data_IF_845899267428
#
_entry.id   IF_845899267428
#
_cell.length_a   1.000
_cell.length_b   1.000
_cell.length_c   1.000
_cell.angle_alpha   90.00
_cell.angle_beta   90.00
_cell.angle_gamma   90.00
#
_symmetry.space_group_name_H-M   'P 1'
#
loop_
_entity.id
_entity.type
_entity.pdbx_description
1 polymer ?
2 polymer ?
3 non-polymer ?
4 non-polymer ?
#
# COMPACT_ATOMS: atom_id res chain seq x y z
N UNK A 1 -13.45 -35.48 6.44
CA UNK A 1 -14.74 -35.21 7.06
C UNK A 1 -14.61 -34.32 8.28
N UNK A 2 -14.04 -34.87 9.35
CA UNK A 2 -13.80 -34.08 10.56
C UNK A 2 -12.74 -33.00 10.32
N UNK A 3 -11.92 -33.16 9.28
CA UNK A 3 -10.94 -32.13 8.96
C UNK A 3 -11.62 -30.90 8.37
N UNK A 4 -12.64 -31.10 7.53
CA UNK A 4 -13.39 -29.99 6.98
C UNK A 4 -14.12 -29.22 8.07
N UNK A 5 -14.61 -29.92 9.10
CA UNK A 5 -15.34 -29.26 10.17
C UNK A 5 -14.44 -28.31 10.96
N UNK A 6 -13.28 -28.81 11.40
CA UNK A 6 -12.34 -27.95 12.11
C UNK A 6 -11.93 -26.75 11.26
N UNK A 7 -11.86 -26.92 9.94
CA UNK A 7 -11.43 -25.82 9.08
C UNK A 7 -12.48 -24.71 9.04
N UNK A 8 -13.76 -25.08 8.90
CA UNK A 8 -14.81 -24.09 8.74
C UNK A 8 -15.17 -23.38 10.04
N UNK A 9 -14.87 -23.98 11.19
CA UNK A 9 -15.12 -23.31 12.46
C UNK A 9 -14.10 -22.19 12.68
N UNK A 10 -12.82 -22.48 12.42
CA UNK A 10 -11.80 -21.44 12.52
C UNK A 10 -12.03 -20.34 11.50
N UNK A 11 -12.50 -20.72 10.30
CA UNK A 11 -12.79 -19.76 9.25
C UNK A 11 -13.77 -18.70 9.74
N UNK A 12 -14.92 -19.12 10.27
CA UNK A 12 -15.93 -18.18 10.74
C UNK A 12 -15.49 -17.45 12.00
N UNK A 13 -14.54 -18.01 12.75
CA UNK A 13 -14.09 -17.36 13.97
C UNK A 13 -13.28 -16.10 13.66
N UNK A 14 -12.40 -16.18 12.65
CA UNK A 14 -11.61 -15.03 12.26
C UNK A 14 -12.43 -14.04 11.45
N UNK A 15 -13.30 -14.54 10.57
CA UNK A 15 -14.13 -13.66 9.76
C UNK A 15 -15.06 -12.82 10.63
N UNK A 16 -15.66 -13.44 11.65
CA UNK A 16 -16.50 -12.69 12.58
C UNK A 16 -15.68 -11.63 13.30
N UNK A 17 -14.53 -12.01 13.84
CA UNK A 17 -13.66 -11.04 14.50
C UNK A 17 -13.34 -9.88 13.57
N UNK A 18 -12.92 -10.18 12.34
CA UNK A 18 -12.64 -9.13 11.37
C UNK A 18 -13.89 -8.31 11.05
N UNK A 19 -15.08 -8.87 11.28
CA UNK A 19 -16.30 -8.10 11.10
C UNK A 19 -16.59 -7.20 12.29
N UNK A 20 -16.18 -7.61 13.50
CA UNK A 20 -16.27 -6.72 14.65
C UNK A 20 -15.29 -5.57 14.50
N UNK A 21 -14.01 -5.89 14.34
CA UNK A 21 -12.92 -4.91 14.28
C UNK A 21 -12.22 -5.09 12.94
N UNK A 22 -12.55 -4.23 11.97
CA UNK A 22 -11.99 -4.34 10.64
C UNK A 22 -10.47 -4.20 10.66
N UNK A 23 -9.93 -3.43 11.59
CA UNK A 23 -8.50 -3.25 11.71
C UNK A 23 -7.81 -4.30 12.56
N UNK A 24 -8.49 -5.39 12.87
CA UNK A 24 -7.95 -6.40 13.78
C UNK A 24 -6.83 -7.17 13.12
N UNK A 25 -5.63 -7.09 13.69
CA UNK A 25 -4.52 -7.90 13.22
C UNK A 25 -4.66 -9.32 13.73
N UNK A 26 -4.17 -10.27 12.95
CA UNK A 26 -4.21 -11.68 13.28
C UNK A 26 -2.79 -12.23 13.30
N UNK A 27 -2.49 -13.03 14.31
CA UNK A 27 -1.17 -13.63 14.43
C UNK A 27 -1.14 -14.99 13.72
N UNK A 28 0.08 -15.51 13.55
CA UNK A 28 0.23 -16.82 12.90
C UNK A 28 -0.39 -17.92 13.74
N UNK A 29 -0.47 -17.74 15.06
CA UNK A 29 -1.15 -18.71 15.91
C UNK A 29 -2.62 -18.82 15.53
N UNK A 30 -3.30 -17.67 15.40
CA UNK A 30 -4.71 -17.68 15.03
C UNK A 30 -4.92 -18.24 13.63
N UNK A 31 -3.98 -18.00 12.72
CA UNK A 31 -4.11 -18.44 11.34
C UNK A 31 -3.56 -19.84 11.10
N UNK A 32 -2.74 -20.36 12.01
CA UNK A 32 -2.17 -21.69 11.82
C UNK A 32 -3.21 -22.76 11.52
N UNK A 33 -4.38 -22.77 12.17
CA UNK A 33 -5.39 -23.79 11.83
C UNK A 33 -5.78 -23.81 10.36
N UNK A 34 -5.82 -22.65 9.70
CA UNK A 34 -6.19 -22.62 8.30
C UNK A 34 -5.01 -22.95 7.39
N UNK A 35 -3.83 -22.43 7.73
CA UNK A 35 -2.64 -22.75 6.96
C UNK A 35 -2.27 -24.22 7.11
N UNK A 36 -2.31 -24.74 8.33
CA UNK A 36 -1.84 -26.09 8.62
C UNK A 36 -2.86 -27.17 8.28
N UNK A 37 -4.05 -26.80 7.83
CA UNK A 37 -5.07 -27.79 7.54
C UNK A 37 -4.59 -28.78 6.48
N UNK A 38 -4.94 -30.06 6.68
CA UNK A 38 -4.59 -31.08 5.71
C UNK A 38 -5.36 -30.93 4.41
N UNK A 39 -6.48 -30.19 4.42
CA UNK A 39 -7.28 -30.04 3.22
C UNK A 39 -6.42 -29.48 2.08
N UNK A 40 -6.66 -29.89 0.84
CA UNK A 40 -5.91 -29.32 -0.28
C UNK A 40 -6.17 -27.83 -0.42
N UNK A 41 -5.31 -27.17 -1.21
CA UNK A 41 -5.41 -25.73 -1.36
C UNK A 41 -6.74 -25.33 -2.02
N UNK A 42 -7.20 -26.12 -2.99
CA UNK A 42 -8.44 -25.78 -3.68
C UNK A 42 -9.63 -25.80 -2.74
N UNK A 43 -9.59 -26.61 -1.70
CA UNK A 43 -10.70 -26.72 -0.76
C UNK A 43 -10.61 -25.76 0.42
N UNK A 44 -9.44 -25.16 0.65
CA UNK A 44 -9.28 -24.21 1.75
C UNK A 44 -9.59 -22.77 1.35
N UNK A 45 -9.87 -22.51 0.07
CA UNK A 45 -10.24 -21.19 -0.41
C UNK A 45 -11.56 -21.33 -1.16
N UNK A 46 -12.63 -20.72 -0.63
CA UNK A 46 -13.98 -20.93 -1.14
C UNK A 46 -14.49 -19.79 -2.01
N UNK A 47 -14.05 -18.56 -1.76
CA UNK A 47 -14.36 -17.42 -2.61
C UNK A 47 -13.22 -17.10 -3.58
N UNK A 48 -12.03 -16.90 -3.02
CA UNK A 48 -10.87 -16.55 -3.83
C UNK A 48 -10.37 -17.77 -4.60
N UNK A 49 -10.07 -17.56 -5.90
CA UNK A 49 -9.56 -18.62 -6.75
C UNK A 49 -8.03 -18.65 -6.58
N UNK A 50 -7.60 -19.32 -5.52
CA UNK A 50 -6.19 -19.28 -5.14
C UNK A 50 -5.32 -20.05 -6.12
N UNK A 51 -5.78 -21.23 -6.55
CA UNK A 51 -5.02 -22.03 -7.51
C UNK A 51 -4.63 -21.20 -8.72
N UNK A 52 -5.59 -20.49 -9.30
CA UNK A 52 -5.31 -19.67 -10.48
C UNK A 52 -4.38 -18.51 -10.13
N UNK A 53 -4.66 -17.81 -9.03
CA UNK A 53 -3.90 -16.60 -8.71
C UNK A 53 -2.42 -16.91 -8.58
N UNK A 54 -2.06 -18.03 -7.95
CA UNK A 54 -0.65 -18.39 -7.83
C UNK A 54 -0.09 -18.76 -9.19
N UNK A 55 -0.67 -19.79 -9.83
CA UNK A 55 -0.08 -20.30 -11.06
C UNK A 55 -0.09 -19.25 -12.17
N UNK A 56 -1.19 -18.53 -12.33
CA UNK A 56 -1.30 -17.61 -13.46
C UNK A 56 -0.50 -16.35 -13.26
N UNK A 57 0.42 -16.33 -12.29
CA UNK A 57 1.26 -15.16 -12.12
C UNK A 57 2.69 -15.58 -11.82
N UNK A 58 3.07 -16.80 -12.19
CA UNK A 58 4.43 -17.29 -11.98
C UNK A 58 5.27 -16.97 -13.21
N UNK A 59 5.61 -15.69 -13.33
CA UNK A 59 6.44 -15.19 -14.41
C UNK A 59 7.76 -14.66 -13.86
N UNK A 60 8.84 -14.99 -14.55
CA UNK A 60 10.15 -14.62 -14.06
C UNK A 60 10.55 -15.50 -12.89
N UNK A 61 11.30 -14.91 -11.96
CA UNK A 61 11.76 -15.66 -10.81
C UNK A 61 10.76 -15.58 -9.66
N UNK A 62 10.68 -16.63 -8.83
CA UNK A 62 9.77 -16.56 -7.68
C UNK A 62 10.00 -15.33 -6.80
N UNK A 63 11.25 -14.99 -6.52
CA UNK A 63 11.53 -13.80 -5.72
C UNK A 63 10.86 -12.56 -6.30
N UNK A 64 10.61 -12.56 -7.62
CA UNK A 64 9.94 -11.43 -8.26
C UNK A 64 8.42 -11.54 -8.14
N UNK A 65 7.84 -12.60 -8.71
CA UNK A 65 6.39 -12.65 -8.85
C UNK A 65 5.69 -12.96 -7.53
N UNK A 66 6.36 -13.63 -6.60
CA UNK A 66 5.75 -13.86 -5.29
C UNK A 66 5.67 -12.57 -4.49
N UNK A 67 6.60 -11.64 -4.70
CA UNK A 67 6.48 -10.31 -4.11
C UNK A 67 5.42 -9.50 -4.84
N UNK A 68 5.35 -9.63 -6.16
CA UNK A 68 4.30 -8.94 -6.91
C UNK A 68 2.92 -9.42 -6.47
N UNK A 69 2.79 -10.72 -6.20
CA UNK A 69 1.50 -11.24 -5.75
C UNK A 69 1.19 -10.82 -4.32
N UNK A 70 2.18 -10.92 -3.42
CA UNK A 70 1.98 -10.51 -2.04
C UNK A 70 1.51 -9.06 -1.95
N UNK A 71 2.09 -8.19 -2.79
CA UNK A 71 1.72 -6.77 -2.77
C UNK A 71 0.27 -6.59 -3.19
N UNK A 72 -0.13 -7.19 -4.31
CA UNK A 72 -1.52 -7.11 -4.74
C UNK A 72 -2.47 -7.60 -3.66
N UNK A 73 -2.13 -8.70 -2.99
CA UNK A 73 -2.98 -9.23 -1.94
C UNK A 73 -3.05 -8.27 -0.75
N UNK A 74 -1.92 -7.65 -0.39
CA UNK A 74 -1.92 -6.70 0.70
C UNK A 74 -2.84 -5.52 0.41
N UNK A 75 -2.81 -5.02 -0.82
CA UNK A 75 -3.70 -3.91 -1.19
C UNK A 75 -5.14 -4.38 -1.22
N UNK A 76 -5.40 -5.56 -1.82
CA UNK A 76 -6.75 -6.09 -1.84
C UNK A 76 -7.31 -6.26 -0.43
N UNK A 77 -6.48 -6.74 0.50
CA UNK A 77 -6.93 -6.86 1.89
C UNK A 77 -7.37 -5.50 2.42
N UNK A 78 -6.67 -4.43 2.04
CA UNK A 78 -7.09 -3.10 2.45
C UNK A 78 -8.43 -2.72 1.83
N UNK A 79 -8.63 -3.05 0.54
CA UNK A 79 -9.93 -2.83 -0.07
C UNK A 79 -11.04 -3.48 0.73
N UNK A 80 -10.78 -4.69 1.25
CA UNK A 80 -11.79 -5.40 2.02
C UNK A 80 -12.02 -4.78 3.38
N UNK A 81 -10.93 -4.50 4.12
CA UNK A 81 -11.07 -3.90 5.44
C UNK A 81 -11.69 -2.51 5.37
N UNK A 82 -11.49 -1.80 4.25
CA UNK A 82 -12.09 -0.48 4.11
C UNK A 82 -13.61 -0.57 4.08
N UNK A 83 -14.15 -1.54 3.32
CA UNK A 83 -15.60 -1.70 3.25
C UNK A 83 -16.20 -2.15 4.58
N UNK A 84 -15.39 -2.71 5.49
CA UNK A 84 -15.87 -3.13 6.80
C UNK A 84 -15.68 -2.07 7.87
N UNK A 85 -14.88 -1.04 7.61
CA UNK A 85 -14.59 -0.07 8.65
C UNK A 85 -15.85 0.71 9.03
N UNK A 86 -16.05 1.02 10.31
CA UNK A 86 -17.25 1.77 10.70
C UNK A 86 -17.45 3.06 9.92
N UNK A 87 -16.37 3.68 9.47
CA UNK A 87 -16.41 4.89 8.66
C UNK A 87 -15.76 4.57 7.31
N UNK A 88 -16.58 4.09 6.37
CA UNK A 88 -16.06 3.72 5.07
C UNK A 88 -15.52 4.97 4.35
N UNK A 89 -14.41 4.86 3.63
CA UNK A 89 -13.90 6.04 2.91
C UNK A 89 -14.85 6.50 1.82
N UNK A 90 -14.82 7.80 1.54
CA UNK A 90 -15.55 8.32 0.40
C UNK A 90 -15.03 7.68 -0.89
N UNK A 91 -15.91 7.57 -1.87
CA UNK A 91 -15.63 6.90 -3.14
C UNK A 91 -15.46 5.40 -2.99
N UNK A 92 -15.80 4.83 -1.83
CA UNK A 92 -15.66 3.39 -1.64
C UNK A 92 -16.49 2.59 -2.63
N UNK A 93 -17.47 3.22 -3.29
CA UNK A 93 -18.40 2.50 -4.13
C UNK A 93 -17.84 2.12 -5.49
N UNK A 94 -16.70 2.68 -5.88
CA UNK A 94 -16.13 2.38 -7.18
C UNK A 94 -14.63 2.52 -7.17
N UNK A 95 -13.97 1.69 -7.98
CA UNK A 95 -12.52 1.70 -8.14
C UNK A 95 -12.22 1.83 -9.62
N UNK A 96 -11.50 2.89 -9.99
CA UNK A 96 -11.23 3.20 -11.38
C UNK A 96 -9.86 2.68 -11.79
N UNK A 97 -9.79 2.10 -12.98
CA UNK A 97 -8.61 1.35 -13.40
C UNK A 97 -7.36 2.23 -13.42
N UNK A 98 -7.51 3.53 -13.61
CA UNK A 98 -6.37 4.43 -13.72
C UNK A 98 -5.93 4.99 -12.37
N UNK A 99 -6.55 4.56 -11.28
CA UNK A 99 -6.04 4.90 -9.96
C UNK A 99 -4.59 4.42 -9.85
N UNK A 100 -3.65 5.29 -9.48
CA UNK A 100 -2.23 4.88 -9.49
C UNK A 100 -1.95 3.59 -8.73
N UNK A 101 -2.38 3.50 -7.48
CA UNK A 101 -2.05 2.33 -6.65
C UNK A 101 -2.66 1.08 -7.27
N UNK A 102 -3.96 1.11 -7.56
CA UNK A 102 -4.61 -0.06 -8.16
C UNK A 102 -3.90 -0.49 -9.43
N UNK A 103 -3.62 0.46 -10.34
CA UNK A 103 -2.97 0.11 -11.59
C UNK A 103 -1.65 -0.60 -11.36
N UNK A 104 -0.77 -0.01 -10.55
CA UNK A 104 0.60 -0.49 -10.43
C UNK A 104 0.74 -1.67 -9.47
N UNK A 105 -0.30 -2.01 -8.72
CA UNK A 105 -0.22 -3.11 -7.75
C UNK A 105 -1.28 -4.17 -8.01
N UNK A 106 -2.56 -3.81 -7.96
CA UNK A 106 -3.62 -4.81 -8.09
C UNK A 106 -3.85 -5.16 -9.55
N UNK A 107 -4.05 -4.18 -10.41
CA UNK A 107 -4.33 -4.47 -11.81
C UNK A 107 -3.19 -5.20 -12.49
N UNK A 108 -1.99 -5.14 -11.92
CA UNK A 108 -0.83 -5.76 -12.54
C UNK A 108 -0.82 -7.28 -12.42
N UNK A 109 -1.84 -7.89 -11.81
CA UNK A 109 -1.87 -9.33 -11.63
C UNK A 109 -3.18 -9.89 -12.20
N UNK A 110 -3.09 -11.08 -12.80
CA UNK A 110 -4.28 -11.72 -13.36
C UNK A 110 -5.16 -12.27 -12.25
N UNK A 111 -6.40 -11.78 -12.18
CA UNK A 111 -7.32 -12.14 -11.13
C UNK A 111 -7.50 -11.08 -10.07
N UNK A 112 -6.72 -10.00 -10.12
CA UNK A 112 -6.88 -8.93 -9.14
C UNK A 112 -8.26 -8.31 -9.20
N UNK A 113 -8.70 -7.94 -10.41
CA UNK A 113 -10.02 -7.33 -10.56
C UNK A 113 -11.13 -8.31 -10.19
N UNK A 114 -10.92 -9.61 -10.42
CA UNK A 114 -11.92 -10.59 -10.02
C UNK A 114 -12.16 -10.55 -8.52
N UNK A 115 -11.14 -10.24 -7.73
CA UNK A 115 -11.31 -10.16 -6.29
C UNK A 115 -12.20 -8.98 -5.92
N UNK A 116 -12.08 -7.88 -6.65
CA UNK A 116 -12.94 -6.72 -6.38
C UNK A 116 -14.40 -7.07 -6.62
N UNK A 117 -14.69 -7.84 -7.66
CA UNK A 117 -16.06 -8.26 -7.91
C UNK A 117 -16.59 -9.11 -6.77
N UNK A 118 -15.72 -9.93 -6.16
CA UNK A 118 -16.10 -10.70 -4.98
C UNK A 118 -16.52 -9.78 -3.84
N UNK A 119 -15.82 -8.65 -3.68
CA UNK A 119 -16.18 -7.71 -2.63
C UNK A 119 -17.54 -7.07 -2.88
N UNK A 120 -17.93 -6.95 -4.15
CA UNK A 120 -19.19 -6.31 -4.50
C UNK A 120 -19.07 -5.30 -5.62
N UNK A 121 -17.85 -5.10 -6.14
CA UNK A 121 -17.64 -4.23 -7.30
C UNK A 121 -17.94 -5.04 -8.57
N UNK A 122 -19.23 -5.31 -8.75
CA UNK A 122 -19.67 -6.20 -9.82
C UNK A 122 -19.95 -5.46 -11.12
N UNK A 123 -20.39 -4.21 -11.03
CA UNK A 123 -20.74 -3.44 -12.22
C UNK A 123 -19.48 -2.94 -12.91
N UNK A 124 -19.30 -3.30 -14.17
CA UNK A 124 -18.11 -2.94 -14.93
C UNK A 124 -18.43 -1.81 -15.90
N UNK A 125 -17.51 -0.85 -15.96
CA UNK A 125 -17.52 0.22 -16.95
C UNK A 125 -16.17 0.18 -17.67
N UNK A 126 -15.98 0.98 -18.72
CA UNK A 126 -14.65 1.03 -19.36
C UNK A 126 -13.60 1.73 -18.52
N UNK A 127 -13.98 2.40 -17.43
CA UNK A 127 -13.03 3.13 -16.59
C UNK A 127 -12.83 2.51 -15.22
N UNK A 128 -13.56 1.45 -14.88
CA UNK A 128 -13.38 0.81 -13.60
C UNK A 128 -14.58 -0.05 -13.23
N UNK A 129 -14.53 -0.55 -12.01
CA UNK A 129 -15.59 -1.35 -11.42
C UNK A 129 -16.27 -0.55 -10.31
N UNK A 130 -17.51 -0.92 -10.01
CA UNK A 130 -18.29 -0.19 -9.02
C UNK A 130 -19.45 -1.04 -8.53
N UNK A 131 -19.92 -0.71 -7.34
CA UNK A 131 -21.05 -1.39 -6.76
C UNK A 131 -22.32 -1.09 -7.56
N UNK A 132 -23.33 -1.96 -7.47
CA UNK A 132 -24.64 -1.63 -8.04
C UNK A 132 -25.26 -0.45 -7.30
N UNK A 133 -25.69 0.55 -8.07
CA UNK A 133 -26.28 1.74 -7.48
C UNK A 133 -27.43 1.39 -6.55
N UNK A 134 -28.12 0.27 -6.82
CA UNK A 134 -29.24 -0.11 -5.98
C UNK A 134 -28.81 -0.57 -4.60
N UNK A 135 -27.67 -1.25 -4.50
CA UNK A 135 -27.23 -1.76 -3.22
C UNK A 135 -26.84 -0.61 -2.29
N UNK A 136 -27.41 -0.62 -1.08
CA UNK A 136 -27.16 0.45 -0.14
C UNK A 136 -25.78 0.32 0.48
N UNK A 137 -25.43 -0.86 0.95
CA UNK A 137 -24.19 -1.02 1.70
C UNK A 137 -23.57 -2.38 1.41
N UNK A 138 -22.28 -2.54 1.69
CA UNK A 138 -21.63 -3.84 1.45
C UNK A 138 -22.29 -4.97 2.21
N UNK A 139 -22.25 -6.15 1.60
CA UNK A 139 -22.57 -7.39 2.30
C UNK A 139 -21.44 -7.70 3.29
N UNK A 140 -21.66 -7.33 4.55
CA UNK A 140 -20.59 -7.42 5.54
C UNK A 140 -20.07 -8.85 5.67
N UNK A 141 -20.93 -9.84 5.46
CA UNK A 141 -20.50 -11.24 5.59
C UNK A 141 -19.63 -11.65 4.40
N UNK A 142 -19.98 -11.20 3.20
CA UNK A 142 -19.19 -11.59 2.03
C UNK A 142 -17.84 -10.88 2.01
N UNK A 143 -17.82 -9.58 2.32
CA UNK A 143 -16.56 -8.85 2.35
C UNK A 143 -15.60 -9.48 3.35
N UNK A 144 -16.09 -9.79 4.55
CA UNK A 144 -15.23 -10.34 5.58
C UNK A 144 -14.67 -11.69 5.17
N UNK A 145 -15.48 -12.51 4.50
CA UNK A 145 -15.01 -13.81 4.04
C UNK A 145 -13.91 -13.67 2.99
N UNK A 146 -14.07 -12.73 2.07
CA UNK A 146 -13.07 -12.52 1.02
C UNK A 146 -11.78 -11.97 1.62
N UNK A 147 -11.89 -10.97 2.50
CA UNK A 147 -10.71 -10.37 3.10
C UNK A 147 -9.88 -11.41 3.85
N UNK A 148 -10.54 -12.34 4.55
CA UNK A 148 -9.80 -13.34 5.31
C UNK A 148 -8.98 -14.24 4.41
N UNK A 149 -9.55 -14.64 3.27
CA UNK A 149 -8.82 -15.51 2.34
C UNK A 149 -7.69 -14.75 1.65
N UNK A 150 -7.89 -13.47 1.36
CA UNK A 150 -6.79 -12.63 0.87
C UNK A 150 -5.71 -12.55 1.94
N UNK A 151 -6.11 -12.19 3.16
CA UNK A 151 -5.16 -12.18 4.28
C UNK A 151 -4.48 -13.53 4.43
N UNK A 152 -5.24 -14.61 4.32
CA UNK A 152 -4.67 -15.94 4.50
C UNK A 152 -3.69 -16.27 3.38
N UNK A 153 -4.11 -16.11 2.13
CA UNK A 153 -3.25 -16.48 1.00
C UNK A 153 -1.95 -15.69 1.02
N UNK A 154 -2.04 -14.38 1.23
CA UNK A 154 -0.83 -13.58 1.36
C UNK A 154 0.09 -14.15 2.44
N UNK A 155 -0.50 -14.69 3.52
CA UNK A 155 0.30 -15.26 4.59
C UNK A 155 1.02 -16.52 4.12
N UNK A 156 0.35 -17.36 3.33
CA UNK A 156 1.02 -18.54 2.79
C UNK A 156 2.19 -18.15 1.91
N UNK A 157 2.01 -17.15 1.04
CA UNK A 157 3.10 -16.71 0.18
C UNK A 157 4.23 -16.09 0.99
N UNK A 158 3.91 -15.47 2.13
CA UNK A 158 4.97 -14.93 2.99
C UNK A 158 5.79 -16.04 3.61
N UNK A 159 5.14 -17.09 4.10
CA UNK A 159 5.87 -18.21 4.70
C UNK A 159 6.78 -18.87 3.67
N UNK A 160 6.31 -19.01 2.43
CA UNK A 160 7.16 -19.57 1.38
C UNK A 160 8.34 -18.67 1.08
N UNK A 161 8.12 -17.36 1.07
CA UNK A 161 9.22 -16.42 0.85
C UNK A 161 10.21 -16.45 2.02
N UNK A 162 9.72 -16.74 3.23
CA UNK A 162 10.60 -17.04 4.34
C UNK A 162 11.03 -18.50 4.37
N UNK A 163 10.41 -19.34 3.54
CA UNK A 163 10.75 -20.76 3.43
C UNK A 163 10.46 -21.51 4.73
N UNK A 164 9.30 -21.23 5.33
CA UNK A 164 8.91 -21.86 6.59
C UNK A 164 7.45 -22.29 6.57
N UNK A 165 6.94 -22.69 5.41
CA UNK A 165 5.54 -23.08 5.29
C UNK A 165 5.32 -24.47 5.89
N UNK A 166 4.19 -24.70 6.56
CA UNK A 166 3.92 -26.06 7.08
C UNK A 166 4.09 -27.15 6.04
N UNK A 167 3.65 -26.89 4.80
CA UNK A 167 3.77 -27.84 3.70
C UNK A 167 4.30 -27.08 2.48
N UNK A 168 5.58 -26.74 2.52
CA UNK A 168 6.18 -25.94 1.45
C UNK A 168 6.35 -26.76 0.18
N UNK A 169 6.86 -27.97 0.30
CA UNK A 169 6.98 -28.85 -0.86
C UNK A 169 5.63 -29.15 -1.49
N UNK A 170 4.53 -28.94 -0.76
CA UNK A 170 3.20 -29.16 -1.32
C UNK A 170 2.87 -28.09 -2.35
N UNK A 171 2.79 -26.83 -1.93
CA UNK A 171 2.44 -25.76 -2.86
C UNK A 171 3.50 -25.57 -3.95
N UNK A 172 4.69 -26.14 -3.79
CA UNK A 172 5.65 -26.20 -4.89
C UNK A 172 5.02 -26.80 -6.14
N UNK A 173 3.98 -27.63 -5.97
CA UNK A 173 3.22 -28.20 -7.07
C UNK A 173 2.90 -27.16 -8.14
N UNK B 1 15.07 38.03 -4.56
CA UNK B 1 15.21 38.42 -3.17
C UNK B 1 13.95 38.19 -2.36
N UNK B 2 13.05 39.17 -2.40
CA UNK B 2 11.78 39.04 -1.70
C UNK B 2 10.86 38.01 -2.37
N UNK B 3 11.08 37.71 -3.64
CA UNK B 3 10.23 36.75 -4.35
C UNK B 3 10.48 35.33 -3.85
N UNK B 4 11.70 35.04 -3.39
CA UNK B 4 11.97 33.70 -2.86
C UNK B 4 11.59 33.59 -1.39
N UNK B 5 11.63 34.70 -0.63
CA UNK B 5 11.21 34.65 0.76
C UNK B 5 9.81 34.06 0.88
N UNK B 6 8.88 34.53 0.03
CA UNK B 6 7.53 33.97 0.03
C UNK B 6 7.57 32.45 -0.13
N UNK B 7 8.51 31.94 -0.92
CA UNK B 7 8.62 30.50 -1.14
C UNK B 7 9.01 29.79 0.14
N UNK B 8 10.13 30.19 0.75
CA UNK B 8 10.58 29.52 1.97
C UNK B 8 9.58 29.70 3.11
N UNK B 9 8.88 30.83 3.14
CA UNK B 9 7.87 31.06 4.18
C UNK B 9 6.72 30.09 4.02
N UNK B 10 6.10 30.06 2.82
CA UNK B 10 5.07 29.08 2.55
C UNK B 10 5.55 27.67 2.86
N UNK B 11 6.78 27.35 2.47
CA UNK B 11 7.36 26.04 2.75
C UNK B 11 7.30 25.71 4.23
N UNK B 12 7.58 26.69 5.08
CA UNK B 12 7.58 26.47 6.52
C UNK B 12 6.17 26.37 7.09
N UNK B 13 5.23 27.19 6.60
CA UNK B 13 3.89 27.16 7.16
C UNK B 13 3.15 25.88 6.81
N UNK B 14 3.22 25.45 5.55
CA UNK B 14 2.59 24.20 5.16
C UNK B 14 3.19 23.03 5.93
N UNK B 15 4.51 23.05 6.13
CA UNK B 15 5.17 21.98 6.87
C UNK B 15 4.85 22.03 8.35
N UNK B 16 4.67 23.23 8.92
CA UNK B 16 4.30 23.34 10.32
C UNK B 16 2.91 22.75 10.57
N UNK B 17 1.94 23.09 9.72
CA UNK B 17 0.61 22.52 9.86
C UNK B 17 0.64 21.01 9.84
N UNK B 18 1.46 20.42 8.95
CA UNK B 18 1.56 18.97 8.86
C UNK B 18 2.17 18.38 10.13
N UNK B 19 3.18 19.05 10.69
CA UNK B 19 3.75 18.60 11.96
C UNK B 19 2.70 18.55 13.05
N UNK B 20 1.77 19.52 13.04
CA UNK B 20 0.71 19.54 14.04
C UNK B 20 -0.45 18.61 13.72
N UNK B 21 -0.63 18.25 12.45
CA UNK B 21 -1.70 17.34 12.04
C UNK B 21 -1.18 16.48 10.89
N UNK B 22 -0.85 15.23 11.20
CA UNK B 22 -0.19 14.36 10.22
C UNK B 22 -1.09 14.05 9.03
N UNK B 23 -2.40 14.06 9.22
CA UNK B 23 -3.33 13.71 8.17
C UNK B 23 -3.87 14.88 7.37
N UNK B 24 -3.33 16.08 7.58
CA UNK B 24 -3.88 17.26 6.94
C UNK B 24 -3.67 17.21 5.43
N UNK B 25 -4.71 17.55 4.69
CA UNK B 25 -4.66 17.64 3.24
C UNK B 25 -4.42 19.08 2.82
N UNK B 26 -3.79 19.25 1.67
CA UNK B 26 -3.48 20.57 1.13
C UNK B 26 -4.08 20.69 -0.27
N UNK B 27 -4.75 21.82 -0.52
CA UNK B 27 -5.34 22.08 -1.81
C UNK B 27 -4.29 22.65 -2.77
N UNK B 28 -4.60 22.57 -4.07
CA UNK B 28 -3.72 23.14 -5.07
C UNK B 28 -3.48 24.62 -4.80
N UNK B 29 -4.51 25.34 -4.39
CA UNK B 29 -4.35 26.75 -4.04
C UNK B 29 -3.32 26.91 -2.93
N UNK B 30 -3.48 26.15 -1.84
CA UNK B 30 -2.52 26.19 -0.74
C UNK B 30 -1.11 25.90 -1.23
N UNK B 31 -0.97 25.01 -2.20
CA UNK B 31 0.34 24.63 -2.72
C UNK B 31 0.84 25.57 -3.81
N UNK B 32 0.00 26.49 -4.29
CA UNK B 32 0.39 27.29 -5.44
C UNK B 32 1.69 28.05 -5.22
N UNK B 33 1.89 28.76 -4.11
CA UNK B 33 3.17 29.48 -3.93
C UNK B 33 4.38 28.58 -4.03
N UNK B 34 4.23 27.29 -3.71
CA UNK B 34 5.35 26.36 -3.82
C UNK B 34 5.50 25.80 -5.23
N UNK B 35 4.39 25.71 -5.97
CA UNK B 35 4.39 25.01 -7.24
C UNK B 35 4.27 25.92 -8.45
N UNK B 36 3.68 27.11 -8.30
CA UNK B 36 3.52 27.99 -9.44
C UNK B 36 4.78 28.79 -9.78
N UNK B 37 5.83 28.69 -8.95
CA UNK B 37 7.04 29.46 -9.20
C UNK B 37 7.70 29.03 -10.50
N UNK B 38 8.35 30.00 -11.16
CA UNK B 38 9.03 29.76 -12.43
C UNK B 38 10.41 29.12 -12.25
N UNK B 39 10.83 28.86 -11.01
CA UNK B 39 12.14 28.27 -10.78
C UNK B 39 12.15 26.82 -11.25
N UNK B 40 13.32 26.33 -11.68
CA UNK B 40 13.39 24.96 -12.21
C UNK B 40 13.10 23.92 -11.14
N UNK B 41 12.91 22.68 -11.61
CA UNK B 41 12.53 21.58 -10.72
C UNK B 41 13.50 21.40 -9.57
N UNK B 42 14.80 21.48 -9.86
CA UNK B 42 15.81 21.28 -8.82
C UNK B 42 15.76 22.33 -7.73
N UNK B 43 15.22 23.52 -8.03
CA UNK B 43 15.22 24.62 -7.08
C UNK B 43 13.99 24.62 -6.17
N UNK B 44 12.85 24.15 -6.66
CA UNK B 44 11.64 24.13 -5.85
C UNK B 44 11.64 23.00 -4.82
N UNK B 45 12.56 22.05 -4.94
CA UNK B 45 12.72 20.98 -3.96
C UNK B 45 14.11 21.10 -3.34
N UNK B 46 14.15 21.34 -2.04
CA UNK B 46 15.41 21.58 -1.33
C UNK B 46 15.95 20.34 -0.64
N UNK B 47 15.08 19.41 -0.26
CA UNK B 47 15.48 18.12 0.29
C UNK B 47 15.28 16.98 -0.69
N UNK B 48 14.10 16.89 -1.29
CA UNK B 48 13.78 15.80 -2.19
C UNK B 48 14.57 15.93 -3.49
N UNK B 49 15.18 14.82 -3.92
CA UNK B 49 15.96 14.80 -5.15
C UNK B 49 15.00 14.62 -6.33
N UNK B 50 14.18 15.65 -6.54
CA UNK B 50 13.11 15.56 -7.53
C UNK B 50 13.66 15.37 -8.94
N UNK B 51 14.76 16.05 -9.26
CA UNK B 51 15.33 15.95 -10.60
C UNK B 51 15.66 14.51 -10.96
N UNK B 52 16.26 13.77 -10.02
CA UNK B 52 16.62 12.38 -10.29
C UNK B 52 15.39 11.47 -10.31
N UNK B 53 14.48 11.67 -9.36
CA UNK B 53 13.28 10.84 -9.29
C UNK B 53 12.48 10.94 -10.59
N UNK B 54 12.43 12.12 -11.19
CA UNK B 54 11.62 12.32 -12.38
C UNK B 54 12.38 11.87 -13.63
N UNK B 55 13.64 12.28 -13.78
CA UNK B 55 14.36 12.00 -15.03
C UNK B 55 14.90 10.58 -15.10
N UNK B 56 15.27 9.99 -13.97
CA UNK B 56 15.94 8.69 -13.96
C UNK B 56 14.99 7.52 -13.80
N UNK B 57 13.68 7.74 -13.96
CA UNK B 57 12.70 6.67 -13.99
C UNK B 57 11.78 6.79 -15.19
N UNK B 58 12.22 7.52 -16.23
CA UNK B 58 11.44 7.67 -17.46
C UNK B 58 11.78 6.52 -18.39
N UNK B 59 11.16 5.37 -18.12
CA UNK B 59 11.28 4.19 -18.97
C UNK B 59 9.91 3.86 -19.52
N UNK B 60 9.79 3.89 -20.85
CA UNK B 60 8.52 3.60 -21.50
C UNK B 60 7.72 4.85 -21.81
N UNK B 61 6.35 4.73 -21.85
CA UNK B 61 5.46 5.86 -22.12
C UNK B 61 5.08 6.54 -20.80
N UNK B 62 5.00 7.87 -20.77
CA UNK B 62 4.65 8.55 -19.50
C UNK B 62 3.42 7.99 -18.80
N UNK B 63 2.38 7.62 -19.54
CA UNK B 63 1.19 7.06 -18.91
C UNK B 63 1.51 5.86 -18.02
N UNK B 64 2.63 5.17 -18.27
CA UNK B 64 2.99 3.99 -17.50
C UNK B 64 3.92 4.32 -16.34
N UNK B 65 5.03 5.02 -16.61
CA UNK B 65 6.01 5.26 -15.54
C UNK B 65 5.63 6.44 -14.65
N UNK B 66 4.74 7.32 -15.09
CA UNK B 66 4.26 8.37 -14.20
C UNK B 66 3.42 7.78 -13.08
N UNK B 67 2.58 6.79 -13.39
CA UNK B 67 1.80 6.12 -12.34
C UNK B 67 2.70 5.31 -11.43
N UNK B 68 3.73 4.68 -11.98
CA UNK B 68 4.70 3.96 -11.15
C UNK B 68 5.33 4.90 -10.12
N UNK B 69 5.72 6.09 -10.56
CA UNK B 69 6.34 7.05 -9.66
C UNK B 69 5.31 7.62 -8.68
N UNK B 70 4.13 8.00 -9.19
CA UNK B 70 3.06 8.47 -8.31
C UNK B 70 2.76 7.47 -7.20
N UNK B 71 2.72 6.19 -7.56
CA UNK B 71 2.50 5.15 -6.55
C UNK B 71 3.61 5.18 -5.51
N UNK B 72 4.87 5.24 -5.97
CA UNK B 72 5.99 5.34 -5.05
C UNK B 72 5.85 6.58 -4.16
N UNK B 73 5.42 7.70 -4.73
CA UNK B 73 5.26 8.92 -3.96
C UNK B 73 4.09 8.83 -2.98
N UNK B 74 3.03 8.13 -3.36
CA UNK B 74 1.95 7.88 -2.40
C UNK B 74 2.47 7.12 -1.19
N UNK B 75 3.21 6.04 -1.43
CA UNK B 75 3.70 5.22 -0.33
C UNK B 75 4.73 5.98 0.50
N UNK B 76 5.67 6.67 -0.17
CA UNK B 76 6.65 7.48 0.55
C UNK B 76 5.97 8.52 1.41
N UNK B 77 4.85 9.08 0.95
CA UNK B 77 4.12 10.06 1.75
C UNK B 77 3.51 9.41 2.98
N UNK B 78 3.05 8.15 2.85
CA UNK B 78 2.50 7.45 4.00
C UNK B 78 3.58 7.19 5.05
N UNK B 79 4.78 6.79 4.61
CA UNK B 79 5.90 6.63 5.54
C UNK B 79 6.09 7.88 6.38
N UNK B 80 6.13 9.05 5.74
CA UNK B 80 6.30 10.30 6.45
C UNK B 80 5.18 10.54 7.44
N UNK B 81 3.94 10.58 6.93
CA UNK B 81 2.78 10.80 7.79
C UNK B 81 2.78 9.81 8.96
N UNK B 82 3.21 8.57 8.72
CA UNK B 82 3.23 7.58 9.78
C UNK B 82 4.17 7.99 10.91
N UNK B 83 5.31 8.58 10.58
CA UNK B 83 6.24 9.06 11.61
C UNK B 83 5.70 10.29 12.33
N UNK B 84 4.80 11.04 11.71
CA UNK B 84 4.21 12.21 12.35
C UNK B 84 2.93 11.91 13.10
N UNK B 85 2.30 10.77 12.84
CA UNK B 85 1.00 10.49 13.44
C UNK B 85 1.14 10.37 14.96
N UNK B 86 0.09 10.71 15.71
CA UNK B 86 0.18 10.60 17.17
C UNK B 86 0.31 9.16 17.65
N UNK B 87 -0.26 8.19 16.93
CA UNK B 87 -0.07 6.77 17.24
C UNK B 87 0.83 6.19 16.14
N UNK B 88 2.13 6.15 16.41
CA UNK B 88 3.06 5.61 15.43
C UNK B 88 2.86 4.09 15.32
N UNK B 89 2.92 3.54 14.11
CA UNK B 89 2.77 2.09 13.96
C UNK B 89 3.93 1.35 14.61
N UNK B 90 3.64 0.18 15.16
CA UNK B 90 4.69 -0.68 15.68
C UNK B 90 5.62 -1.09 14.54
N UNK B 91 6.92 -1.15 14.84
CA UNK B 91 7.98 -1.42 13.87
C UNK B 91 8.25 -0.23 12.95
N UNK B 92 7.88 0.98 13.38
CA UNK B 92 8.15 2.17 12.56
C UNK B 92 9.64 2.44 12.43
N UNK B 93 10.47 1.85 13.31
CA UNK B 93 11.88 2.19 13.37
C UNK B 93 12.71 1.58 12.25
N UNK B 94 12.14 0.73 11.42
CA UNK B 94 12.92 0.08 10.38
C UNK B 94 12.05 -0.34 9.21
N UNK B 95 12.67 -0.34 8.02
CA UNK B 95 12.03 -0.77 6.78
C UNK B 95 12.94 -1.81 6.15
N UNK B 96 12.46 -3.06 6.08
CA UNK B 96 13.24 -4.13 5.49
C UNK B 96 13.16 -4.06 3.97
N UNK B 97 14.29 -4.35 3.31
CA UNK B 97 14.33 -4.29 1.86
C UNK B 97 13.40 -5.33 1.22
N UNK B 98 13.19 -6.46 1.89
CA UNK B 98 12.36 -7.53 1.35
C UNK B 98 10.89 -7.39 1.73
N UNK B 99 10.48 -6.23 2.21
CA UNK B 99 9.06 -5.98 2.46
C UNK B 99 8.31 -5.93 1.13
N UNK B 100 7.25 -6.74 0.94
CA UNK B 100 6.60 -6.77 -0.38
C UNK B 100 6.21 -5.40 -0.92
N UNK B 101 5.51 -4.59 -0.14
CA UNK B 101 5.06 -3.29 -0.61
C UNK B 101 6.25 -2.42 -0.98
N UNK B 102 7.22 -2.32 -0.06
CA UNK B 102 8.41 -1.50 -0.31
C UNK B 102 9.12 -1.94 -1.58
N UNK B 103 9.38 -3.24 -1.71
CA UNK B 103 10.10 -3.75 -2.87
C UNK B 103 9.37 -3.42 -4.17
N UNK B 104 8.04 -3.51 -4.15
CA UNK B 104 7.27 -3.44 -5.38
C UNK B 104 7.01 -2.01 -5.86
N UNK B 105 6.94 -1.05 -4.94
CA UNK B 105 6.46 0.30 -5.27
C UNK B 105 7.57 1.34 -5.18
N UNK B 106 8.21 1.50 -4.03
CA UNK B 106 9.20 2.55 -3.85
C UNK B 106 10.59 2.09 -4.26
N UNK B 107 10.99 0.86 -3.89
CA UNK B 107 12.27 0.33 -4.31
C UNK B 107 12.31 0.00 -5.79
N UNK B 108 11.19 0.15 -6.50
CA UNK B 108 11.15 -0.09 -7.93
C UNK B 108 11.68 1.10 -8.73
N UNK B 109 11.70 2.29 -8.14
CA UNK B 109 12.14 3.50 -8.82
C UNK B 109 13.48 3.92 -8.23
N UNK B 110 14.35 4.46 -9.08
CA UNK B 110 15.66 4.92 -8.64
C UNK B 110 15.49 6.17 -7.78
N UNK B 111 15.85 6.06 -6.50
CA UNK B 111 15.73 7.16 -5.56
C UNK B 111 14.75 6.94 -4.43
N UNK B 112 14.13 5.76 -4.35
CA UNK B 112 13.18 5.53 -3.26
C UNK B 112 13.86 5.48 -1.90
N UNK B 113 14.89 4.65 -1.76
CA UNK B 113 15.58 4.52 -0.49
C UNK B 113 16.04 5.89 0.03
N UNK B 114 16.67 6.69 -0.83
CA UNK B 114 17.16 8.00 -0.41
C UNK B 114 16.06 8.81 0.27
N UNK B 115 14.83 8.72 -0.22
CA UNK B 115 13.73 9.45 0.42
C UNK B 115 13.51 8.95 1.83
N UNK B 116 13.61 7.62 2.04
CA UNK B 116 13.47 7.09 3.38
C UNK B 116 14.58 7.58 4.30
N UNK B 117 15.79 7.72 3.76
CA UNK B 117 16.90 8.24 4.56
C UNK B 117 16.63 9.68 4.98
N UNK B 118 16.00 10.46 4.09
CA UNK B 118 15.62 11.82 4.46
C UNK B 118 14.70 11.84 5.67
N UNK B 119 13.87 10.80 5.84
CA UNK B 119 12.98 10.74 6.99
C UNK B 119 13.73 10.45 8.28
N UNK B 120 14.94 9.92 8.20
CA UNK B 120 15.71 9.52 9.36
C UNK B 120 16.12 8.06 9.37
N UNK B 121 15.80 7.28 8.34
CA UNK B 121 16.23 5.89 8.23
C UNK B 121 17.68 5.87 7.72
N UNK B 122 18.57 6.39 8.56
CA UNK B 122 19.95 6.63 8.16
C UNK B 122 20.87 5.45 8.44
N UNK B 123 20.51 4.59 9.38
CA UNK B 123 21.35 3.45 9.72
C UNK B 123 21.11 2.33 8.72
N UNK B 124 22.15 1.95 7.97
CA UNK B 124 22.03 0.93 6.93
C UNK B 124 22.47 -0.42 7.47
N UNK B 125 21.65 -1.43 7.22
CA UNK B 125 21.98 -2.82 7.48
C UNK B 125 21.88 -3.58 6.16
N UNK B 126 22.32 -4.83 6.10
CA UNK B 126 22.15 -5.58 4.85
C UNK B 126 20.71 -5.95 4.54
N UNK B 127 19.81 -5.88 5.51
CA UNK B 127 18.41 -6.27 5.31
C UNK B 127 17.45 -5.10 5.24
N UNK B 128 17.92 -3.87 5.45
CA UNK B 128 17.04 -2.73 5.38
C UNK B 128 17.65 -1.51 6.03
N UNK B 129 16.82 -0.48 6.18
CA UNK B 129 17.19 0.78 6.79
C UNK B 129 16.45 0.96 8.11
N UNK B 130 17.03 1.75 9.00
CA UNK B 130 16.41 1.98 10.30
C UNK B 130 16.90 3.29 10.88
N UNK B 131 16.17 3.77 11.89
CA UNK B 131 16.60 4.93 12.66
C UNK B 131 17.79 4.58 13.53
N UNK B 132 18.61 5.55 13.90
CA UNK B 132 19.71 5.27 14.82
C UNK B 132 19.20 4.74 16.15
N UNK B 133 19.89 3.71 16.67
CA UNK B 133 19.48 3.10 17.93
C UNK B 133 19.37 4.12 19.05
N UNK B 134 20.13 5.21 18.97
CA UNK B 134 20.15 6.20 20.03
C UNK B 134 19.15 7.31 19.85
N UNK B 135 18.62 7.46 18.63
CA UNK B 135 17.52 8.39 18.38
C UNK B 135 16.21 7.69 18.74
N UNK B 136 15.55 8.16 19.79
CA UNK B 136 14.37 7.46 20.30
C UNK B 136 13.12 7.82 19.52
N UNK B 137 13.04 9.01 18.97
CA UNK B 137 11.85 9.45 18.26
C UNK B 137 12.24 10.13 16.95
N UNK B 138 11.32 10.21 15.99
CA UNK B 138 11.65 10.86 14.72
C UNK B 138 11.76 12.37 14.87
N UNK B 139 12.60 12.96 14.02
CA UNK B 139 12.72 14.41 13.92
C UNK B 139 11.49 14.94 13.20
N UNK B 140 10.52 15.44 13.97
CA UNK B 140 9.22 15.80 13.40
C UNK B 140 9.35 16.90 12.35
N UNK B 141 10.19 17.90 12.58
CA UNK B 141 10.37 18.94 11.58
C UNK B 141 11.03 18.39 10.32
N UNK B 142 12.03 17.52 10.49
CA UNK B 142 12.65 16.87 9.34
C UNK B 142 11.63 16.10 8.52
N UNK B 143 10.78 15.32 9.20
CA UNK B 143 9.80 14.48 8.49
C UNK B 143 8.79 15.34 7.76
N UNK B 144 8.29 16.41 8.41
CA UNK B 144 7.25 17.22 7.81
C UNK B 144 7.70 17.85 6.50
N UNK B 145 8.91 18.43 6.49
CA UNK B 145 9.39 19.10 5.29
C UNK B 145 9.59 18.12 4.14
N UNK B 146 10.17 16.95 4.43
CA UNK B 146 10.36 15.94 3.39
C UNK B 146 9.02 15.37 2.96
N UNK B 147 8.13 15.11 3.92
CA UNK B 147 6.80 14.62 3.58
C UNK B 147 6.06 15.64 2.71
N UNK B 148 6.25 16.93 2.98
CA UNK B 148 5.60 17.96 2.17
C UNK B 148 6.09 17.91 0.73
N UNK B 149 7.41 17.78 0.55
CA UNK B 149 7.97 17.78 -0.81
C UNK B 149 7.53 16.54 -1.57
N UNK B 150 7.50 15.37 -0.92
CA UNK B 150 6.94 14.18 -1.55
C UNK B 150 5.51 14.44 -1.98
N UNK B 151 4.70 14.97 -1.06
CA UNK B 151 3.32 15.29 -1.38
C UNK B 151 3.23 16.26 -2.56
N UNK B 152 4.07 17.29 -2.57
CA UNK B 152 3.99 18.29 -3.62
C UNK B 152 4.39 17.71 -4.97
N UNK B 153 5.48 16.94 -5.02
CA UNK B 153 5.92 16.38 -6.30
C UNK B 153 4.84 15.47 -6.87
N UNK B 154 4.27 14.59 -6.05
CA UNK B 154 3.18 13.75 -6.52
C UNK B 154 2.07 14.58 -7.13
N UNK B 155 1.81 15.76 -6.57
CA UNK B 155 0.75 16.61 -7.11
C UNK B 155 1.14 17.16 -8.48
N UNK B 156 2.42 17.46 -8.69
CA UNK B 156 2.86 17.90 -10.02
C UNK B 156 2.61 16.82 -11.06
N UNK B 157 2.97 15.57 -10.73
CA UNK B 157 2.80 14.49 -11.68
C UNK B 157 1.33 14.16 -11.92
N UNK B 158 0.48 14.38 -10.90
CA UNK B 158 -0.95 14.19 -11.10
C UNK B 158 -1.51 15.18 -12.10
N UNK B 159 -1.11 16.45 -11.97
CA UNK B 159 -1.58 17.47 -12.91
C UNK B 159 -1.16 17.14 -14.33
N UNK B 160 0.08 16.69 -14.52
CA UNK B 160 0.54 16.31 -15.85
C UNK B 160 -0.30 15.17 -16.42
N UNK B 161 -0.68 14.22 -15.58
CA UNK B 161 -1.59 13.15 -16.00
C UNK B 161 -2.99 13.68 -16.22
N UNK C 1 -4.28 8.87 4.55
CA UNK C 1 -4.43 7.56 3.93
C UNK C 1 -4.20 7.63 2.43
N UNK C 2 -4.05 6.47 1.81
CA UNK C 2 -3.71 6.36 0.39
C UNK C 2 -5.00 6.23 -0.42
N UNK C 3 -5.08 6.96 -1.53
CA UNK C 3 -6.25 6.93 -2.38
C UNK C 3 -6.19 5.71 -3.29
N UNK C 4 -7.19 4.83 -3.16
CA UNK C 4 -7.26 3.60 -3.95
C UNK C 4 -8.47 3.60 -4.87
N UNK C 5 -9.09 4.76 -5.11
CA UNK C 5 -10.39 4.80 -5.77
C UNK C 5 -10.45 5.73 -6.97
N UNK C 6 -10.12 7.01 -6.78
CA UNK C 6 -10.41 8.02 -7.78
C UNK C 6 -9.47 7.89 -8.98
N UNK C 7 -10.00 8.21 -10.17
CA UNK C 7 -9.17 8.21 -11.37
C UNK C 7 -8.20 9.38 -11.35
N UNK C 8 -8.63 10.50 -10.80
CA UNK C 8 -7.73 11.64 -10.63
C UNK C 8 -6.74 11.34 -9.51
N UNK D 1 -4.55 -2.79 8.44
CA UNK D 1 -3.56 -1.79 8.09
C UNK D 1 -2.43 -2.43 7.31
N UNK D 2 -1.98 -1.74 6.26
CA UNK D 2 -0.98 -2.30 5.35
C UNK D 2 0.39 -2.19 6.01
N UNK D 3 1.12 -3.30 6.05
CA UNK D 3 2.43 -3.37 6.69
C UNK D 3 3.48 -2.92 5.70
N UNK D 4 4.08 -1.75 5.95
CA UNK D 4 5.13 -1.21 5.11
C UNK D 4 6.53 -1.52 5.62
N UNK D 5 6.67 -2.28 6.71
CA UNK D 5 7.93 -2.35 7.43
C UNK D 5 8.52 -3.76 7.50
N UNK D 6 7.80 -4.74 8.04
CA UNK D 6 8.41 -6.02 8.36
C UNK D 6 8.70 -6.82 7.09
N UNK D 7 9.14 -8.06 7.26
CA UNK D 7 9.45 -8.95 6.15
C UNK D 7 8.71 -10.28 6.31
#
# INVERSE_FOLDING_TARGET
GEEERAFLVAREELASALRRDSGQAFSLEQLRPLLASSLPLAARYLQLDAARLVRCNAHGEPRNYLNTLSTALNILEKYGRNLLSPQRPRYWRGVKFNNPVFRSTVDAVQGGRDVLRLYGYTEEQPDGLSFPEGQEEPDEHQVATVTLEVLLLRTELSLLLQNTHPRQQALEQ
GEEERAFLVAREELASALRRDSGQAFSLEQLRPLLASSLPLAARYLQLDAARLVRCNAHGEPRNYLNTLSTALNILEKYGRNLLSPQRPRYWRGVKFNNPVFRSTVDAVQGGRDVLRLYGYTEEQPDGLSFPEGQEEPDEHQVATVTLEVLLLRTELSLLLQNTHPRQQALEQ
DVDLYTDS
DVDLYTDS
#
